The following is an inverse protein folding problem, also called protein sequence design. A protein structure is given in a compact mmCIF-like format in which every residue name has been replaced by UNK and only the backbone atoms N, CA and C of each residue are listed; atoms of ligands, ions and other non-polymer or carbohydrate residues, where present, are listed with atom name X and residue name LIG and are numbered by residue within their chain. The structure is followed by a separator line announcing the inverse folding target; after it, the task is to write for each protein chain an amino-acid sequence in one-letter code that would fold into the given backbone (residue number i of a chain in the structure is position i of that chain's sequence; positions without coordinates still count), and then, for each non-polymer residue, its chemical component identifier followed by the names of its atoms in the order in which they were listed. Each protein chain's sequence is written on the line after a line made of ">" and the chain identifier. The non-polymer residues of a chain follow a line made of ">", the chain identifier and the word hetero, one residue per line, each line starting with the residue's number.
data_IF_791610694170
#
_entry.id   IF_791610694170
#
_cell.length_a   1.000
_cell.length_b   1.000
_cell.length_c   1.000
_cell.angle_alpha   90.00
_cell.angle_beta   90.00
_cell.angle_gamma   90.00
#
_symmetry.space_group_name_H-M   'P 1'
#
loop_
_entity.id
_entity.type
_entity.pdbx_description
1 polymer ?
#
# COMPACT_ATOMS: atom_id res chain seq x y z
N UNK A 1 65.39 17.80 4.33
CA UNK A 1 64.83 17.58 5.64
C UNK A 1 63.29 17.16 5.45
N UNK A 2 62.53 15.47 5.66
CA UNK A 2 63.27 14.44 6.57
C UNK A 2 62.69 13.08 6.39
N UNK A 3 63.45 12.32 6.04
CA UNK A 3 62.90 11.00 5.58
C UNK A 3 62.52 9.92 6.79
N UNK A 4 61.61 9.48 6.36
CA UNK A 4 61.34 7.88 7.43
C UNK A 4 61.58 6.82 6.64
N UNK A 5 61.57 5.73 7.30
CA UNK A 5 62.30 4.10 6.37
C UNK A 5 61.63 3.57 6.74
N UNK A 6 61.35 2.67 6.19
CA UNK A 6 60.91 0.96 6.10
C UNK A 6 61.23 0.32 7.29
N UNK A 7 60.64 -0.66 8.17
CA UNK A 7 61.20 -1.94 8.91
C UNK A 7 59.70 -2.67 8.60
N UNK A 8 60.34 -3.74 7.95
CA UNK A 8 59.62 -4.68 7.52
C UNK A 8 59.84 -6.10 9.00
N UNK A 9 59.63 -6.11 9.98
CA UNK A 9 59.88 -7.42 10.56
C UNK A 9 59.12 -8.85 10.59
N UNK A 10 60.26 -9.81 10.09
CA UNK A 10 59.70 -11.33 9.32
C UNK A 10 59.65 -11.89 10.95
N UNK A 11 58.84 -12.50 11.89
CA UNK A 11 59.12 -12.86 12.76
C UNK A 11 58.52 -14.87 12.46
N UNK A 12 59.60 -15.55 12.03
CA UNK A 12 59.35 -16.77 11.38
C UNK A 12 59.16 -17.53 12.58
N UNK A 13 58.09 -17.80 13.33
CA UNK A 13 57.20 -18.44 14.75
C UNK A 13 57.35 -19.82 14.22
N UNK A 14 58.41 -21.03 14.38
CA UNK A 14 57.89 -21.76 14.19
C UNK A 14 56.76 -23.24 15.13
N UNK A 15 55.85 -22.59 14.23
CA UNK A 15 54.47 -23.33 15.08
C UNK A 15 54.71 -24.98 15.27
N UNK A 16 54.96 -25.68 16.64
CA UNK A 16 55.10 -27.03 16.80
C UNK A 16 53.00 -27.46 16.64
N UNK A 17 53.12 -28.28 15.36
CA UNK A 17 52.00 -28.78 15.41
C UNK A 17 51.39 -30.24 16.39
N UNK A 18 51.11 -29.70 17.54
CA UNK A 18 50.39 -30.64 18.48
C UNK A 18 49.08 -30.75 17.74
N UNK A 19 48.94 -32.17 17.22
CA UNK A 19 47.43 -32.70 16.51
C UNK A 19 46.60 -33.26 17.87
N UNK A 20 46.14 -32.16 18.66
CA UNK A 20 45.16 -32.47 19.42
C UNK A 20 43.47 -32.48 18.60
N UNK A 21 43.60 -33.91 17.99
CA UNK A 21 42.35 -34.09 17.54
C UNK A 21 41.13 -33.66 18.81
N UNK A 22 40.22 -32.69 18.40
CA UNK A 22 39.30 -32.54 19.87
C UNK A 22 38.27 -33.83 19.47
N UNK A 23 38.52 -34.25 20.35
CA UNK A 23 37.32 -35.29 21.04
C UNK A 23 35.83 -34.60 20.69
N UNK A 24 35.80 -34.77 19.39
CA UNK A 24 34.06 -34.48 19.04
C UNK A 24 33.22 -35.49 20.01
N UNK A 25 32.82 -34.53 21.06
CA UNK A 25 32.02 -35.09 21.77
C UNK A 25 30.31 -35.00 20.78
N UNK A 26 30.36 -36.21 20.35
CA UNK A 26 29.16 -36.69 19.45
C UNK A 26 28.28 -36.76 20.70
N UNK A 27 27.67 -36.04 20.61
CA UNK A 27 26.14 -35.64 21.66
C UNK A 27 25.29 -36.50 21.15
N UNK A 28 25.06 -37.58 21.28
CA UNK A 28 23.74 -38.35 21.33
C UNK A 28 22.71 -37.53 21.40
N UNK A 29 22.26 -37.78 20.27
CA UNK A 29 21.15 -36.70 19.65
C UNK A 29 20.12 -37.77 20.23
N UNK A 30 19.39 -37.52 22.00
CA UNK A 30 18.29 -38.05 22.37
C UNK A 30 17.11 -38.62 21.43
N UNK A 31 16.63 -39.57 21.36
CA UNK A 31 15.86 -39.32 20.61
C UNK A 31 14.57 -38.55 21.19
N UNK A 32 13.58 -37.94 19.96
CA UNK A 32 12.87 -37.12 20.34
C UNK A 32 11.58 -37.80 20.27
N UNK A 33 10.24 -38.19 21.17
CA UNK A 33 9.21 -38.43 20.85
C UNK A 33 8.25 -38.40 19.30
N UNK A 34 7.27 -39.44 19.17
CA UNK A 34 6.78 -38.67 17.86
C UNK A 34 5.86 -37.65 18.49
N UNK A 35 6.00 -37.17 16.59
CA UNK A 35 4.93 -36.04 16.79
C UNK A 35 5.97 -34.63 17.29
N UNK A 36 7.14 -34.54 18.02
CA UNK A 36 8.09 -33.43 18.21
C UNK A 36 8.76 -32.63 16.81
N UNK A 37 8.68 -31.74 16.63
CA UNK A 37 10.13 -31.31 15.31
C UNK A 37 11.18 -31.79 15.49
N UNK A 38 12.11 -31.75 14.58
CA UNK A 38 13.55 -32.28 14.63
C UNK A 38 13.92 -30.46 15.31
N UNK A 39 13.52 -29.37 15.68
CA UNK A 39 14.10 -28.06 15.54
C UNK A 39 13.32 -27.44 16.84
N UNK A 40 14.82 -26.95 17.51
CA UNK A 40 13.79 -26.51 18.62
C UNK A 40 13.70 -24.75 17.99
N UNK A 41 12.34 -24.35 19.13
CA UNK A 41 12.46 -22.57 18.35
C UNK A 41 13.47 -21.80 19.00
N UNK A 42 14.11 -21.55 19.56
CA UNK A 42 15.43 -20.61 19.43
C UNK A 42 16.51 -21.05 18.75
N UNK A 43 16.39 -22.10 18.13
CA UNK A 43 17.93 -22.44 17.06
C UNK A 43 17.03 -22.18 15.41
N UNK A 44 16.16 -21.74 15.24
CA UNK A 44 15.59 -21.65 13.90
C UNK A 44 16.03 -19.99 13.69
N UNK A 45 16.45 -20.35 12.25
CA UNK A 45 16.80 -18.64 11.95
C UNK A 45 16.39 -18.45 10.75
N UNK A 46 15.63 -17.38 10.62
CA UNK A 46 14.17 -16.72 9.25
C UNK A 46 12.93 -17.99 9.05
N UNK A 47 12.26 -18.52 10.04
CA UNK A 47 11.22 -19.32 10.16
C UNK A 47 10.00 -18.90 9.27
N UNK A 48 10.05 -20.03 8.03
CA UNK A 48 8.73 -19.84 7.24
C UNK A 48 7.45 -19.70 7.62
N UNK A 49 6.84 -18.74 7.50
CA UNK A 49 5.05 -19.10 7.81
C UNK A 49 4.26 -20.80 7.85
N UNK A 50 4.15 -21.20 9.07
CA UNK A 50 3.82 -22.82 9.38
C UNK A 50 5.54 -23.72 9.95
N UNK A 51 6.58 -23.11 9.94
CA UNK A 51 7.14 -23.94 10.25
C UNK A 51 7.05 -24.45 11.53
N UNK A 52 7.02 -26.01 12.50
CA UNK A 52 6.75 -26.05 13.33
C UNK A 52 8.19 -26.29 14.15
N UNK A 53 8.52 -26.03 15.54
CA UNK A 53 9.80 -26.01 16.23
C UNK A 53 9.45 -26.60 17.86
N UNK A 54 10.03 -26.85 18.67
CA UNK A 54 9.13 -27.06 19.96
C UNK A 54 10.19 -26.05 20.92
N UNK A 55 9.76 -26.27 22.45
CA UNK A 55 10.22 -25.71 23.39
C UNK A 55 10.10 -27.18 24.50
N UNK A 56 11.19 -27.68 25.42
CA UNK A 56 11.29 -28.22 26.09
C UNK A 56 11.30 -27.53 27.60
N UNK A 57 9.97 -28.28 28.53
CA UNK A 57 10.02 -27.66 29.77
C UNK A 57 10.14 -28.88 30.52
N UNK A 58 11.30 -28.90 31.55
CA UNK A 58 11.31 -30.88 32.03
C UNK A 58 10.26 -30.32 33.57
N UNK A 59 9.73 -31.38 34.04
CA UNK A 59 9.18 -31.58 34.85
C UNK A 59 9.41 -32.83 36.04
N UNK A 60 9.11 -32.64 37.22
CA UNK A 60 8.96 -33.81 37.97
C UNK A 60 9.03 -33.60 39.63
N UNK A 61 9.18 -34.50 40.22
CA UNK A 61 9.28 -35.17 42.01
C UNK A 61 9.78 -36.36 42.25
N UNK A 62 10.49 -35.92 43.49
CA UNK A 62 10.73 -37.39 44.19
C UNK A 62 10.51 -37.65 45.18
N UNK A 63 9.47 -38.43 46.05
CA UNK A 63 9.28 -38.86 47.59
C UNK A 63 10.22 -39.95 48.08
N UNK A 64 10.42 -39.88 49.31
CA UNK A 64 11.07 -40.72 50.00
C UNK A 64 9.53 -41.89 50.31
N UNK A 65 10.31 -43.21 50.76
CA UNK A 65 9.23 -43.52 51.58
C UNK A 65 8.58 -43.22 52.58
N UNK A 66 7.37 -43.85 52.25
CA UNK A 66 5.53 -43.30 53.30
C UNK A 66 5.25 -41.96 52.79
N UNK A 67 6.16 -41.51 51.73
CA UNK A 67 5.52 -39.73 51.44
C UNK A 67 4.99 -40.36 49.93
N UNK A 68 3.81 -39.16 50.14
CA UNK A 68 3.31 -39.37 48.67
C UNK A 68 4.02 -37.53 47.60
N UNK A 69 4.37 -37.49 46.64
CA UNK A 69 4.36 -36.27 45.87
C UNK A 69 2.90 -35.87 46.07
N UNK A 70 2.84 -34.67 47.06
CA UNK A 70 1.46 -34.08 47.15
C UNK A 70 1.60 -33.14 46.51
N UNK A 71 0.47 -32.13 45.41
CA UNK A 71 0.90 -31.05 44.45
C UNK A 71 1.91 -30.88 43.60
N UNK A 72 2.31 -31.47 42.60
CA UNK A 72 3.08 -30.96 41.39
C UNK A 72 2.29 -30.04 40.95
N UNK A 73 3.03 -28.92 41.00
CA UNK A 73 2.69 -27.40 40.32
C UNK A 73 2.11 -27.59 39.24
N UNK A 74 0.94 -27.25 38.85
CA UNK A 74 0.07 -27.40 37.47
C UNK A 74 1.03 -26.32 37.09
N UNK A 75 0.97 -26.45 35.42
CA UNK A 75 1.76 -25.91 34.45
C UNK A 75 0.97 -25.33 33.34
N UNK A 76 0.64 -24.03 33.72
CA UNK A 76 0.08 -23.05 32.41
C UNK A 76 0.65 -23.08 31.59
N UNK A 77 0.22 -23.81 29.88
CA UNK A 77 1.18 -23.09 29.07
C UNK A 77 0.27 -22.49 27.97
N UNK A 78 0.82 -21.02 28.01
CA UNK A 78 0.04 -20.15 27.60
C UNK A 78 1.35 -19.61 26.42
N UNK A 79 1.23 -19.16 25.19
CA UNK A 79 1.66 -18.49 24.11
C UNK A 79 2.22 -17.02 24.70
N UNK A 80 3.42 -16.63 24.92
CA UNK A 80 3.86 -15.60 25.25
C UNK A 80 4.58 -14.61 24.23
N UNK A 81 4.57 -15.43 23.38
CA UNK A 81 5.74 -14.67 21.92
C UNK A 81 4.63 -14.50 20.61
N UNK A 82 4.80 -13.33 20.25
CA UNK A 82 3.33 -13.30 18.95
C UNK A 82 3.78 -13.89 17.62
N UNK A 83 4.66 -13.94 17.53
CA UNK A 83 5.44 -14.87 16.62
C UNK A 83 4.89 -16.63 16.02
N UNK A 84 4.55 -16.85 17.73
CA UNK A 84 4.23 -18.50 17.24
C UNK A 84 2.38 -18.39 17.99
N UNK A 85 2.05 -19.52 17.58
CA UNK A 85 0.78 -20.28 18.20
C UNK A 85 1.40 -21.32 18.74
N UNK A 86 0.72 -21.98 20.08
CA UNK A 86 1.02 -23.49 20.54
C UNK A 86 -0.41 -24.58 19.37
N UNK A 87 0.42 -25.13 18.62
CA UNK A 87 0.02 -26.23 18.37
C UNK A 87 -0.49 -27.57 18.27
N UNK A 88 0.77 -27.83 19.26
CA UNK A 88 0.51 -29.41 19.83
C UNK A 88 1.15 -29.08 21.43
N UNK A 89 1.04 -30.04 22.72
CA UNK A 89 1.60 -30.00 23.88
C UNK A 89 1.55 -31.78 23.76
N UNK A 90 2.80 -32.05 23.89
CA UNK A 90 3.01 -33.62 23.83
C UNK A 90 4.02 -33.68 25.73
N UNK A 91 3.58 -34.74 25.94
CA UNK A 91 3.77 -35.13 27.56
C UNK A 91 4.73 -36.52 27.27
N UNK A 92 5.89 -36.40 27.62
CA UNK A 92 7.04 -37.68 27.57
C UNK A 92 7.43 -37.64 29.00
N UNK A 93 6.91 -39.07 29.42
CA UNK A 93 7.74 -39.64 30.80
C UNK A 93 8.50 -40.16 30.83
N UNK A 94 9.93 -40.00 31.11
CA UNK A 94 11.26 -40.56 31.60
C UNK A 94 11.30 -41.27 32.34
N UNK A 95 10.78 -41.28 33.59
CA UNK A 95 10.91 -42.41 34.63
C UNK A 95 9.39 -41.88 35.48
N UNK A 96 9.09 -43.32 36.05
CA UNK A 96 7.99 -43.62 36.97
C UNK A 96 8.38 -44.48 37.70
N UNK A 97 7.49 -44.16 39.06
CA UNK A 97 7.74 -45.51 40.16
C UNK A 97 6.20 -45.05 41.27
N UNK A 98 5.52 -46.38 41.62
CA UNK A 98 4.39 -45.53 41.97
C UNK A 98 3.00 -46.25 41.46
N UNK A 99 2.05 -46.49 42.12
CA UNK A 99 0.53 -46.45 41.93
C UNK A 99 0.60 -45.16 41.15
N UNK A 100 -0.32 -45.37 39.93
CA UNK A 100 -0.21 -44.10 39.14
C UNK A 100 -1.35 -43.24 38.61
N UNK A 101 -1.38 -42.05 39.01
CA UNK A 101 -2.36 -41.23 38.39
C UNK A 101 -1.25 -40.33 37.18
N UNK A 102 -1.30 -40.46 35.89
CA UNK A 102 -0.46 -39.80 35.10
C UNK A 102 -0.67 -38.38 34.79
N UNK A 103 0.11 -37.59 34.29
CA UNK A 103 -0.29 -36.21 34.49
C UNK A 103 -1.06 -36.04 33.10
N UNK A 104 -2.39 -35.17 33.07
CA UNK A 104 -3.07 -35.20 32.00
C UNK A 104 -2.74 -33.94 31.38
N UNK A 105 -3.22 -33.94 30.00
CA UNK A 105 -3.01 -32.44 29.26
C UNK A 105 -4.29 -31.84 29.09
N UNK A 106 -4.86 -30.84 29.66
CA UNK A 106 -6.35 -30.51 29.50
C UNK A 106 -6.55 -29.14 28.57
N UNK A 107 -7.50 -28.85 27.67
CA UNK A 107 -7.36 -27.57 27.87
C UNK A 107 -8.65 -26.43 28.26
N UNK A 108 -7.55 -24.80 28.93
CA UNK A 108 -8.42 -24.36 29.46
C UNK A 108 -9.15 -23.45 28.50
N UNK A 109 -8.79 -23.19 27.48
CA UNK A 109 -9.91 -22.23 26.94
C UNK A 109 -9.10 -21.92 25.30
N UNK A 110 -9.68 -21.68 24.65
CA UNK A 110 -9.62 -21.10 23.09
C UNK A 110 -9.63 -20.19 23.06
N UNK A 111 -8.44 -19.61 22.33
CA UNK A 111 -8.18 -17.83 21.98
C UNK A 111 -7.68 -17.00 22.82
N UNK A 112 -6.47 -17.85 23.11
CA UNK A 112 -5.34 -17.14 23.93
C UNK A 112 -4.61 -15.46 22.75
N UNK A 113 -4.86 -15.64 22.46
CA UNK A 113 -4.23 -14.33 21.16
C UNK A 113 -5.19 -13.53 21.10
N UNK A 114 -6.21 -12.86 21.16
CA UNK A 114 -7.67 -12.01 21.06
C UNK A 114 -6.71 -10.83 20.82
N UNK A 115 -5.86 -10.55 21.92
CA UNK A 115 -5.12 -8.87 21.13
C UNK A 115 -4.09 -8.81 20.30
N UNK A 116 -3.60 -9.85 19.90
CA UNK A 116 -2.84 -9.89 18.56
C UNK A 116 -3.57 -9.62 17.59
N UNK A 117 -4.56 -10.24 17.74
CA UNK A 117 -5.29 -10.37 16.04
C UNK A 117 -6.30 -9.81 16.10
N UNK A 118 -6.73 -8.74 17.37
CA UNK A 118 -7.38 -7.45 17.01
C UNK A 118 -6.70 -6.51 16.91
N UNK A 119 -5.15 -6.37 16.96
CA UNK A 119 -4.13 -4.97 16.81
C UNK A 119 -3.88 -5.82 15.59
N UNK A 120 -3.79 -6.69 14.69
CA UNK A 120 -3.26 -6.96 13.65
C UNK A 120 -4.65 -6.57 12.14
N UNK A 121 -5.61 -6.82 12.63
CA UNK A 121 -7.05 -6.18 12.37
C UNK A 121 -7.18 -4.97 11.82
N UNK A 122 -6.98 -4.19 12.76
CA UNK A 122 -7.18 -3.23 13.05
C UNK A 122 -5.84 -2.04 12.16
N UNK A 123 -4.43 -2.63 12.26
CA UNK A 123 -3.42 -2.37 11.50
C UNK A 123 -3.83 -2.38 9.96
N UNK A 124 -4.46 -3.27 9.49
CA UNK A 124 -5.02 -3.94 8.19
C UNK A 124 -6.06 -2.97 7.34
N UNK A 125 -7.38 -2.16 8.77
CA UNK A 125 -7.88 -1.55 8.56
C UNK A 125 -7.06 -0.28 7.98
N UNK A 126 -5.97 0.40 9.39
CA UNK A 126 -5.53 1.25 9.00
C UNK A 126 -4.83 1.92 7.64
N UNK A 127 -4.41 0.80 7.21
CA UNK A 127 -3.12 0.55 5.50
C UNK A 127 -4.33 0.99 4.89
N UNK A 128 -5.07 0.18 4.17
CA UNK A 128 -6.47 -0.19 3.72
C UNK A 128 -6.96 1.15 3.57
N UNK A 129 -7.43 2.18 4.78
CA UNK A 129 -7.58 3.38 4.95
C UNK A 129 -6.76 4.59 4.09
N UNK A 130 -5.40 4.09 4.30
CA UNK A 130 -4.28 5.02 3.61
C UNK A 130 -4.15 4.78 2.16
N UNK A 131 -4.31 3.49 1.76
CA UNK A 131 -4.35 3.20 0.81
C UNK A 131 -5.18 4.49 -0.40
N UNK A 132 -6.91 4.47 0.30
CA UNK A 132 -7.97 4.83 -0.27
C UNK A 132 -7.95 6.38 -0.35
N UNK A 133 -7.06 6.97 0.96
CA UNK A 133 -6.69 8.30 0.51
C UNK A 133 -5.89 8.83 -0.28
N UNK A 134 -4.40 7.92 -0.31
CA UNK A 134 -3.24 7.50 -1.52
C UNK A 134 -4.20 7.79 -3.41
N UNK A 135 -5.06 6.88 -3.32
CA UNK A 135 -5.53 6.48 -4.56
C UNK A 135 -6.74 7.90 -4.98
N UNK A 136 -7.26 8.39 -4.19
CA UNK A 136 -8.24 9.27 -4.22
C UNK A 136 -7.24 11.10 -4.47
N UNK A 137 -5.90 11.07 -4.02
CA UNK A 137 -5.25 12.08 -4.76
C UNK A 137 -4.71 12.23 -5.78
N UNK A 138 -4.56 10.78 -5.99
CA UNK A 138 -3.85 10.57 -7.33
C UNK A 138 -5.04 10.43 -8.57
N UNK A 139 -6.34 10.98 -8.46
CA UNK A 139 -7.46 10.66 -9.72
C UNK A 139 -7.28 12.29 -10.23
N UNK A 140 -6.67 13.55 -9.82
CA UNK A 140 -6.22 14.83 -10.80
C UNK A 140 -5.39 14.40 -11.46
N UNK A 141 -4.09 13.70 -11.42
CA UNK A 141 -3.02 13.62 -12.23
C UNK A 141 -3.03 12.70 -13.65
N UNK A 142 -2.26 13.65 -14.74
CA UNK A 142 -2.43 12.89 -15.77
C UNK A 142 -0.88 12.67 -16.68
N UNK A 143 -0.80 12.04 -17.67
CA UNK A 143 0.02 12.14 -18.40
C UNK A 143 1.12 10.86 -17.26
N UNK A 144 2.46 11.12 -17.39
CA UNK A 144 3.78 10.37 -16.91
C UNK A 144 3.71 10.54 -15.42
N UNK A 145 3.10 11.34 -14.63
CA UNK A 145 2.35 11.48 -13.12
C UNK A 145 1.52 10.37 -12.65
N UNK A 146 0.39 9.67 -13.39
CA UNK A 146 -0.21 9.23 -13.13
C UNK A 146 0.20 7.90 -13.14
N UNK A 147 1.00 7.42 -14.34
CA UNK A 147 1.98 6.43 -14.29
C UNK A 147 2.91 5.73 -13.38
N UNK A 148 3.58 7.34 -12.93
CA UNK A 148 4.35 7.02 -11.56
C UNK A 148 3.66 6.91 -10.51
N UNK A 149 2.54 7.80 -10.09
CA UNK A 149 1.40 7.24 -8.97
C UNK A 149 0.57 5.59 -8.94
N UNK A 150 0.63 5.44 -10.26
CA UNK A 150 -0.16 3.54 -10.13
C UNK A 150 1.12 2.99 -10.22
N UNK A 151 2.20 2.87 -10.70
CA UNK A 151 3.44 2.10 -10.17
C UNK A 151 3.79 2.48 -8.71
N UNK A 152 3.42 3.08 -7.76
CA UNK A 152 3.27 3.14 -6.33
C UNK A 152 2.44 2.66 -5.92
N UNK A 153 0.94 2.59 -6.27
CA UNK A 153 -0.38 2.11 -5.28
C UNK A 153 -0.06 0.59 -6.01
N UNK A 154 0.44 0.16 -6.80
CA UNK A 154 0.11 -1.26 -7.15
C UNK A 154 1.77 -1.91 -6.40
N UNK A 155 2.47 -0.96 -6.02
CA UNK A 155 3.77 -1.58 -5.09
C UNK A 155 3.18 -1.48 -3.42
N UNK A 156 2.25 -0.73 -3.40
CA UNK A 156 1.38 -0.72 -1.81
C UNK A 156 0.05 -1.74 -1.97
N UNK A 157 -0.16 -2.17 -2.92
CA UNK A 157 -1.36 -3.19 -3.08
C UNK A 157 -0.85 -4.09 -2.86
N UNK A 158 0.10 -4.39 -2.92
CA UNK A 158 1.03 -6.28 -3.15
C UNK A 158 1.40 -6.14 -1.65
N UNK A 159 2.11 -5.19 -1.08
CA UNK A 159 2.63 -5.51 0.23
C UNK A 159 0.92 -5.41 1.43
N UNK A 160 0.37 -4.80 0.79
CA UNK A 160 -0.79 -5.28 1.63
C UNK A 160 -1.47 -6.37 1.48
N UNK A 161 -1.48 -7.03 0.64
CA UNK A 161 -2.02 -8.64 0.43
C UNK A 161 -0.72 -9.00 0.90
N UNK A 162 0.20 -8.99 1.19
CA UNK A 162 1.38 -9.90 2.19
C UNK A 162 1.19 -9.80 3.39
N UNK A 163 0.66 -8.41 4.09
CA UNK A 163 0.20 -8.26 5.38
C UNK A 163 -1.06 -9.07 5.30
N UNK A 164 -2.46 -9.03 4.84
CA UNK A 164 -3.43 -9.54 5.06
C UNK A 164 -3.58 -10.89 5.02
N UNK A 165 -2.52 -11.93 4.11
CA UNK A 165 -2.34 -13.17 3.93
C UNK A 165 -1.44 -13.31 5.74
N UNK A 166 -0.53 -12.38 6.52
CA UNK A 166 -0.05 -12.24 7.47
C UNK A 166 -1.73 -12.54 8.38
N UNK A 167 -2.51 -11.72 8.88
CA UNK A 167 -3.27 -11.57 9.42
C UNK A 167 -4.32 -12.59 9.53
N UNK A 168 -4.44 -13.04 8.19
CA UNK A 168 -5.24 -14.39 8.06
C UNK A 168 -4.68 -15.60 8.54
N UNK A 169 -3.61 -15.69 8.57
CA UNK A 169 -2.96 -16.45 9.63
C UNK A 169 -2.67 -16.35 10.76
N UNK A 170 -2.45 -15.21 11.41
CA UNK A 170 -2.38 -15.02 12.57
C UNK A 170 -4.10 -15.32 13.44
N UNK A 171 -5.32 -15.10 12.95
CA UNK A 171 -6.22 -14.85 13.43
C UNK A 171 -6.76 -16.31 13.22
N UNK A 172 -6.17 -17.69 11.85
CA UNK A 172 -6.62 -18.58 12.03
C UNK A 172 -6.00 -19.30 13.64
N UNK A 173 -4.81 -19.02 13.52
CA UNK A 173 -3.89 -19.46 14.60
C UNK A 173 -3.98 -19.46 16.18
N UNK A 174 -4.66 -18.16 16.03
CA UNK A 174 -4.72 -17.56 17.55
C UNK A 174 -6.38 -17.90 18.04
N UNK A 175 -7.32 -18.37 17.01
CA UNK A 175 -8.71 -19.01 17.64
C UNK A 175 -8.25 -20.44 17.80
N UNK A 176 -7.33 -20.74 17.23
CA UNK A 176 -6.30 -22.63 17.99
C UNK A 176 -5.65 -22.44 19.17
N UNK A 177 -5.11 -21.40 19.32
CA UNK A 177 -4.49 -20.99 20.52
C UNK A 177 -4.72 -21.15 21.58
N UNK A 178 -5.34 -22.44 22.28
CA UNK A 178 -5.16 -22.99 23.65
C UNK A 178 -4.28 -22.48 24.66
N UNK A 179 -5.42 -21.92 26.09
CA UNK A 179 -4.97 -22.02 26.89
C UNK A 179 -4.74 -23.85 27.54
N UNK A 180 -3.00 -24.41 27.58
CA UNK A 180 -2.96 -25.66 27.89
C UNK A 180 -2.77 -25.77 29.20
N UNK A 181 -3.74 -26.75 30.35
CA UNK A 181 -3.32 -27.16 31.63
C UNK A 181 -3.07 -28.52 31.59
N UNK A 182 -1.31 -28.34 31.99
CA UNK A 182 -1.04 -29.65 32.84
C UNK A 182 -1.31 -30.11 33.85
N UNK A 183 -2.01 -30.59 33.95
CA UNK A 183 -1.91 -31.51 35.83
C UNK A 183 -1.16 -32.43 36.29
N UNK A 184 -0.81 -31.88 37.03
CA UNK A 184 0.41 -32.91 37.94
C UNK A 184 -0.19 -34.70 38.15
N UNK A 185 0.88 -35.07 38.10
CA UNK A 185 0.76 -36.33 38.14
C UNK A 185 0.74 -36.83 39.35
N UNK A 186 -0.10 -37.96 40.40
CA UNK A 186 0.16 -38.03 41.94
C UNK A 186 1.28 -39.60 41.83
N UNK A 187 1.85 -39.59 42.38
CA UNK A 187 2.14 -41.28 42.44
C UNK A 187 2.33 -41.84 44.19
N UNK A 188 1.48 -42.73 44.34
CA UNK A 188 1.56 -43.33 45.86
C UNK A 188 2.74 -44.25 45.85
N UNK A 189 3.34 -43.85 47.06
CA UNK A 189 4.26 -45.35 47.58
C UNK A 189 3.55 -46.54 47.31
N UNK A 190 4.65 -47.24 46.61
CA UNK A 190 3.99 -49.02 46.24
C UNK A 190 4.72 -49.28 47.52
N UNK A 191 3.97 -50.77 48.26
CA UNK A 191 3.90 -51.71 49.29
C UNK A 191 5.43 -52.04 48.56
N UNK A 192 6.73 -52.78 49.37
CA UNK A 192 7.72 -53.19 48.99
C UNK A 192 8.15 -53.93 49.62
N UNK A 193 8.99 -54.93 49.68
CA UNK A 193 10.08 -55.47 50.69
C UNK A 193 8.81 -56.99 50.84
N UNK A 194 9.29 -57.96 51.42
CA UNK A 194 8.95 -59.18 51.41
C UNK A 194 8.09 -59.15 52.54
N UNK A 195 6.60 -59.31 52.81
CA UNK A 195 5.31 -58.99 53.44
C UNK A 195 4.45 -57.59 53.34
N UNK A 196 5.06 -56.70 52.09
CA UNK A 196 4.27 -55.67 52.53
C UNK A 196 4.60 -54.14 53.21
N UNK A 197 5.59 -54.42 54.48
CA UNK A 197 5.20 -53.80 55.30
C UNK A 197 6.55 -52.38 55.23
N UNK A 198 7.25 -52.81 53.94
CA UNK A 198 8.26 -51.47 53.31
C UNK A 198 7.63 -50.36 52.56
N UNK A 199 7.20 -49.40 52.34
CA UNK A 199 6.88 -48.51 51.35
C UNK A 199 8.01 -48.08 50.63
N UNK A 200 7.93 -48.32 49.22
CA UNK A 200 8.80 -47.98 48.03
C UNK A 200 8.52 -46.45 48.09
N UNK A 201 9.47 -45.62 47.75
CA UNK A 201 9.54 -43.88 47.25
C UNK A 201 9.04 -44.15 45.95
N UNK A 202 8.24 -42.93 45.32
CA UNK A 202 7.67 -42.68 44.24
C UNK A 202 8.28 -41.26 43.79
N UNK A 203 8.08 -41.62 42.28
CA UNK A 203 8.68 -40.87 41.40
C UNK A 203 8.20 -40.50 40.43
N UNK A 204 7.91 -39.81 39.45
CA UNK A 204 7.57 -39.61 38.47
C UNK A 204 8.72 -38.23 37.75
N UNK A 205 9.39 -38.51 36.98
CA UNK A 205 10.12 -37.72 36.05
C UNK A 205 9.40 -37.28 34.52
N UNK A 206 9.44 -36.34 34.13
CA UNK A 206 8.30 -35.86 32.99
C UNK A 206 9.34 -34.85 31.78
N UNK A 207 8.78 -34.66 30.20
CA UNK A 207 9.26 -33.59 29.68
C UNK A 207 8.00 -33.49 28.69
N UNK A 208 8.18 -31.87 29.25
CA UNK A 208 6.45 -31.34 28.54
C UNK A 208 7.24 -30.70 26.70
N UNK A 209 7.15 -31.47 25.96
CA UNK A 209 7.45 -30.57 24.81
C UNK A 209 6.32 -29.67 24.47
N UNK A 210 6.28 -28.59 24.00
CA UNK A 210 5.40 -27.28 23.15
C UNK A 210 5.48 -27.14 22.13
N UNK A 211 4.83 -27.76 20.73
CA UNK A 211 4.95 -27.82 19.78
C UNK A 211 4.46 -26.30 19.37
N UNK A 212 5.05 -25.43 18.80
CA UNK A 212 4.50 -24.36 18.11
C UNK A 212 5.03 -24.34 16.42
N UNK A 213 3.93 -23.32 16.42
CA UNK A 213 4.02 -23.00 14.86
C UNK A 213 4.35 -21.73 14.63
N UNK A 214 5.02 -21.25 13.86
CA UNK A 214 5.46 -19.82 13.45
C UNK A 214 4.39 -19.22 12.50
N UNK A 215 3.95 -18.01 12.92
CA UNK A 215 2.61 -17.29 12.23
C UNK A 215 3.51 -16.14 11.26
N UNK A 216 4.43 -15.73 11.31
CA UNK A 216 5.54 -14.83 11.51
C UNK A 216 5.01 -13.59 12.34
N UNK A 217 5.97 -12.53 12.01
CA UNK A 217 5.96 -11.38 12.54
C UNK A 217 5.15 -9.95 12.08
N UNK A 218 3.41 -10.06 12.76
CA UNK A 218 2.67 -9.17 12.24
C UNK A 218 3.10 -7.51 12.08
N UNK A 219 3.70 -7.54 13.16
CA UNK A 219 4.35 -6.08 13.50
C UNK A 219 5.63 -5.68 12.36
N UNK A 220 6.36 -6.61 12.12
CA UNK A 220 7.40 -6.35 10.94
C UNK A 220 6.57 -6.28 9.66
N UNK A 221 5.73 -7.12 9.40
CA UNK A 221 4.52 -7.03 8.24
C UNK A 221 4.06 -5.72 7.69
N UNK A 222 3.52 -5.17 8.59
CA UNK A 222 2.60 -3.66 8.94
C UNK A 222 3.20 -3.22 8.82
N UNK A 223 4.87 -2.83 9.74
CA UNK A 223 5.86 -1.70 9.80
C UNK A 223 6.60 -1.59 7.66
N UNK A 224 6.72 -2.97 7.33
CA UNK A 224 7.34 -2.64 5.80
C UNK A 224 5.64 -2.27 5.25
N UNK A 225 4.91 -2.93 5.23
CA UNK A 225 3.72 -2.21 4.32
C UNK A 225 3.12 -0.67 4.40
N UNK A 226 3.66 -0.23 5.54
CA UNK A 226 3.26 1.34 6.06
C UNK A 226 4.58 2.18 5.36
N UNK A 227 5.94 1.61 5.65
CA UNK A 227 6.83 2.00 5.25
C UNK A 227 6.52 2.25 3.52
N UNK A 228 6.01 1.31 2.66
CA UNK A 228 5.96 1.90 1.30
C UNK A 228 4.58 2.73 1.46
N UNK A 229 3.31 2.69 1.96
CA UNK A 229 2.34 3.75 2.28
C UNK A 229 2.76 4.73 2.64
N UNK A 230 3.98 5.31 2.99
CA UNK A 230 4.49 6.90 3.45
C UNK A 230 4.92 7.10 1.84
N UNK A 231 6.15 5.71 1.68
CA UNK A 231 6.40 6.32 0.67
C UNK A 231 6.08 6.77 -0.71
N UNK A 232 4.86 5.73 -1.05
CA UNK A 232 3.67 6.28 -1.80
C UNK A 232 3.21 7.64 -2.15
N UNK A 233 2.81 8.03 -0.68
CA UNK A 233 1.96 9.04 -0.19
C UNK A 233 2.49 10.47 -0.43
N UNK A 234 4.15 10.22 -0.35
CA UNK A 234 4.89 11.70 -0.29
C UNK A 234 5.55 11.91 -1.89
N UNK A 235 5.52 10.73 -2.35
CA UNK A 235 5.35 10.61 -3.95
C UNK A 235 4.73 11.40 -4.85
N UNK A 236 2.80 10.49 -4.32
CA UNK A 236 2.11 10.95 -5.44
C UNK A 236 1.79 12.66 -4.56
N UNK A 237 1.95 13.28 -3.17
CA UNK A 237 1.95 14.35 -2.92
C UNK A 237 2.76 15.49 -3.44
N UNK A 238 3.89 15.25 -3.79
CA UNK A 238 4.67 15.79 -4.64
C UNK A 238 3.86 16.02 -6.25
N UNK A 239 4.02 14.47 -7.08
CA UNK A 239 3.85 14.70 -8.07
C UNK A 239 2.16 15.85 -8.39
N UNK A 240 1.07 15.52 -7.64
CA UNK A 240 -0.06 16.20 -7.29
C UNK A 240 0.65 17.86 -7.13
N UNK A 241 1.24 18.26 -6.24
CA UNK A 241 1.83 19.81 -6.34
C UNK A 241 3.12 20.04 -7.71
N UNK A 242 3.66 18.95 -8.17
CA UNK A 242 4.08 19.55 -9.53
C UNK A 242 3.05 19.60 -10.91
N UNK A 243 2.07 19.02 -10.66
CA UNK A 243 1.41 18.75 -11.65
C UNK A 243 0.06 20.09 -11.41
N UNK A 244 0.26 20.91 -10.73
CA UNK A 244 -0.29 22.45 -10.20
C UNK A 244 0.65 23.28 -10.59
N UNK A 245 1.49 23.38 -9.89
CA UNK A 245 2.89 24.38 -10.41
C UNK A 245 2.89 24.05 -11.99
N UNK A 246 2.63 23.64 -12.95
CA UNK A 246 2.87 23.44 -14.16
C UNK A 246 1.17 24.26 -14.90
N UNK A 247 0.05 23.68 -14.02
CA UNK A 247 -1.09 24.62 -14.40
C UNK A 247 -1.16 26.10 -14.13
N UNK A 248 0.00 26.26 -13.37
CA UNK A 248 -0.14 27.77 -13.24
C UNK A 248 1.05 28.82 -13.66
N UNK A 249 1.81 27.91 -14.39
CA UNK A 249 2.75 29.16 -15.60
C UNK A 249 1.57 29.83 -16.36
N UNK A 250 2.12 31.23 -16.32
CA UNK A 250 0.98 31.64 -17.52
C UNK A 250 1.44 31.97 -18.61
N UNK A 251 1.06 31.22 -19.34
CA UNK A 251 1.37 30.57 -21.00
C UNK A 251 0.63 31.88 -21.37
N UNK A 252 1.86 32.70 -22.17
CA UNK A 252 1.74 34.06 -22.65
C UNK A 252 0.25 34.09 -23.64
N UNK A 253 -0.18 34.97 -23.90
CA UNK A 253 -1.38 35.14 -24.43
C UNK A 253 -1.32 34.76 -25.60
N UNK A 254 -1.87 33.36 -25.97
CA UNK A 254 -1.84 32.99 -27.65
C UNK A 254 -2.93 33.06 -28.41
N UNK A 255 -2.49 34.21 -29.40
CA UNK A 255 -3.61 34.79 -30.39
C UNK A 255 -3.91 34.41 -31.82
N UNK A 256 -4.28 34.37 -32.24
CA UNK A 256 -5.09 33.89 -33.63
C UNK A 256 -6.09 34.97 -34.45
N UNK A 257 -5.63 34.59 -35.82
CA UNK A 257 -6.43 36.17 -36.57
C UNK A 257 -7.06 34.92 -37.56
N UNK A 258 -8.41 35.44 -37.23
CA UNK A 258 -9.78 34.95 -37.73
C UNK A 258 -10.17 36.01 -39.36
N UNK A 259 -10.31 34.95 -40.56
CA UNK A 259 -10.43 35.76 -41.50
C UNK A 259 -11.85 35.79 -41.91
N UNK A 260 -12.25 36.97 -42.11
CA UNK A 260 -13.73 36.67 -42.85
C UNK A 260 -13.79 36.33 -44.05
N UNK A 261 -13.18 35.92 -44.69
CA UNK A 261 -13.38 35.35 -46.27
C UNK A 261 -13.17 33.79 -45.91
N UNK A 262 -13.48 33.43 -44.88
CA UNK A 262 -13.28 31.91 -44.27
C UNK A 262 -14.36 31.42 -43.69
N UNK A 263 -15.02 30.39 -44.07
CA UNK A 263 -16.10 29.67 -42.91
C UNK A 263 -15.12 29.70 -41.53
N UNK A 264 -15.84 28.25 -41.31
CA UNK A 264 -15.38 27.23 -40.04
C UNK A 264 -13.16 27.20 -40.13
N UNK A 265 -12.37 28.38 -39.49
CA UNK A 265 -10.99 28.21 -38.96
C UNK A 265 -11.17 27.70 -37.97
N UNK A 266 -10.56 26.42 -37.83
CA UNK A 266 -10.10 25.25 -36.57
C UNK A 266 -8.30 25.91 -36.53
N UNK A 267 -8.28 26.36 -34.90
CA UNK A 267 -6.86 26.56 -34.70
C UNK A 267 -6.66 25.63 -33.26
N UNK A 268 -5.14 25.12 -33.48
CA UNK A 268 -4.49 24.52 -32.12
C UNK A 268 -3.91 25.47 -31.53
N UNK A 269 -4.06 25.28 -29.78
CA UNK A 269 -3.55 26.81 -29.54
C UNK A 269 -2.26 25.58 -28.39
N UNK A 270 -1.20 26.76 -28.57
CA UNK A 270 0.20 25.93 -27.81
C UNK A 270 0.33 25.56 -26.27
N UNK A 271 -1.57 25.43 -25.77
CA UNK A 271 -1.50 25.11 -24.48
C UNK A 271 -3.02 24.75 -24.27
N UNK A 272 -3.43 24.48 -22.93
CA UNK A 272 -4.77 24.90 -22.44
C UNK A 272 -5.16 26.23 -21.81
N UNK A 273 -6.05 26.73 -22.44
CA UNK A 273 -6.55 28.05 -22.08
C UNK A 273 -8.27 28.18 -21.68
N UNK A 274 -8.48 28.70 -20.51
CA UNK A 274 -9.44 28.98 -20.12
C UNK A 274 -10.52 30.42 -19.82
N UNK A 275 -9.71 31.13 -20.74
CA UNK A 275 -10.55 32.50 -21.28
C UNK A 275 -9.81 32.97 -22.58
N UNK A 276 -11.03 33.51 -23.16
CA UNK A 276 -10.66 34.91 -23.96
C UNK A 276 -10.48 36.33 -23.53
N UNK A 277 -9.28 36.68 -23.73
CA UNK A 277 -8.50 37.95 -23.02
C UNK A 277 -8.61 38.92 -23.70
N UNK A 278 -8.71 38.78 -25.42
CA UNK A 278 -8.83 40.19 -26.17
C UNK A 278 -9.60 40.04 -27.59
N UNK A 279 -9.99 40.56 -28.17
CA UNK A 279 -10.67 40.60 -29.19
C UNK A 279 -10.33 41.74 -29.89
N UNK A 280 -9.60 41.78 -30.87
CA UNK A 280 -9.23 42.97 -31.77
C UNK A 280 -9.36 43.20 -33.14
N UNK A 281 -8.91 44.17 -33.97
CA UNK A 281 -9.61 44.17 -35.16
C UNK A 281 -11.36 44.38 -35.89
N UNK A 282 -11.02 44.33 -37.09
CA UNK A 282 -12.35 44.42 -37.65
C UNK A 282 -12.95 44.37 -38.98
N UNK A 283 -13.72 43.30 -39.31
CA UNK A 283 -13.84 42.78 -40.76
C UNK A 283 -15.80 43.78 -41.05
N UNK A 284 -16.06 43.39 -42.28
CA UNK A 284 -16.93 43.80 -43.33
C UNK A 284 -17.47 42.55 -43.81
N UNK A 285 -18.87 42.36 -44.01
CA UNK A 285 -19.32 41.68 -44.44
C UNK A 285 -19.57 41.59 -46.05
N UNK A 286 -19.23 42.96 -46.45
CA UNK A 286 -19.24 43.33 -48.06
C UNK A 286 -18.65 44.92 -48.05
N UNK A 287 -16.97 44.57 -48.39
CA UNK A 287 -16.32 45.77 -48.82
C UNK A 287 -17.22 46.93 -49.72
N UNK A 288 -16.78 48.09 -49.08
CA UNK A 288 -17.87 49.36 -49.51
C UNK A 288 -18.66 49.70 -49.51
N UNK A 289 -19.64 48.67 -49.12
CA UNK A 289 -21.28 48.81 -48.84
C UNK A 289 -21.70 49.00 -47.17
N UNK A 290 -20.69 48.12 -46.38
CA UNK A 290 -21.07 48.08 -44.82
C UNK A 290 -19.79 48.93 -44.02
N UNK A 291 -19.83 49.44 -43.30
CA UNK A 291 -18.90 49.30 -41.89
C UNK A 291 -18.07 48.31 -41.31
N UNK A 292 -17.24 48.37 -40.75
CA UNK A 292 -16.18 47.33 -40.03
C UNK A 292 -17.12 47.31 -38.93
N UNK A 293 -17.22 46.17 -38.72
CA UNK A 293 -17.71 45.82 -37.57
C UNK A 293 -16.78 44.92 -36.24
N UNK A 294 -16.99 44.85 -35.09
CA UNK A 294 -15.76 44.16 -34.16
C UNK A 294 -16.76 42.85 -34.05
N UNK A 295 -15.88 41.84 -33.25
CA UNK A 295 -17.15 40.54 -32.68
C UNK A 295 -18.23 40.90 -32.22
N UNK A 296 -18.93 41.74 -32.08
CA UNK A 296 -20.57 41.84 -31.86
C UNK A 296 -21.16 42.07 -33.18
N UNK A 297 -20.66 42.22 -34.62
CA UNK A 297 -21.36 42.10 -35.46
C UNK A 297 -22.05 43.47 -35.88
N UNK A 298 -23.09 43.66 -37.13
CA UNK A 298 -23.57 44.60 -37.13
C UNK A 298 -24.58 45.29 -36.01
N UNK A 299 -25.23 46.54 -35.70
CA UNK A 299 -26.18 46.39 -34.87
C UNK A 299 -27.01 48.00 -35.53
N UNK A 300 -28.31 48.27 -34.61
CA UNK A 300 -28.56 49.25 -35.58
C UNK A 300 -29.29 49.17 -36.66
N UNK A 301 -29.04 50.66 -37.20
CA UNK A 301 -29.43 50.46 -38.79
C UNK A 301 -28.77 49.87 -39.97
N UNK A 302 -27.55 49.40 -39.73
CA UNK A 302 -27.31 48.67 -40.60
C UNK A 302 -27.68 47.17 -39.95
N UNK A 303 -27.83 46.70 -39.25
CA UNK A 303 -28.73 45.46 -38.61
C UNK A 303 -29.97 45.64 -39.44
N UNK A 304 -30.61 46.89 -39.50
CA UNK A 304 -31.93 46.58 -40.11
C UNK A 304 -31.97 46.78 -42.00
N UNK A 305 -31.17 47.39 -42.30
CA UNK A 305 -30.75 47.33 -43.76
C UNK A 305 -30.06 45.93 -43.96
N UNK A 306 -29.85 45.02 -43.10
CA UNK A 306 -29.30 44.21 -43.54
C UNK A 306 -30.59 42.93 -42.97
N UNK A 307 -31.70 43.12 -41.99
CA UNK A 307 -32.43 42.09 -41.97
C UNK A 307 -33.24 41.50 -43.13
N UNK A 308 -33.74 41.55 -44.24
CA UNK A 308 -33.76 41.12 -45.25
C UNK A 308 -33.43 39.99 -46.11
N UNK A 309 -32.16 39.69 -45.02
CA UNK A 309 -30.92 39.26 -45.64
C UNK A 309 -30.76 37.55 -44.78
N UNK A 310 -31.23 37.78 -43.57
CA UNK A 310 -31.08 37.13 -42.09
C UNK A 310 -30.94 35.45 -42.62
N UNK A 311 -31.55 34.80 -43.67
CA UNK A 311 -31.43 33.26 -44.25
C UNK A 311 -30.37 33.23 -44.70
N UNK A 312 -29.53 34.00 -45.20
CA UNK A 312 -27.84 34.06 -45.44
C UNK A 312 -26.63 34.58 -44.47
N UNK A 313 -27.20 33.85 -43.23
CA UNK A 313 -26.23 33.86 -41.93
C UNK A 313 -26.10 32.29 -41.54
N UNK A 314 -24.95 32.13 -41.17
CA UNK A 314 -24.37 30.91 -40.61
C UNK A 314 -25.15 30.71 -39.16
N UNK A 315 -25.73 31.34 -38.69
CA UNK A 315 -26.32 31.18 -37.17
C UNK A 315 -27.62 32.20 -37.29
N UNK A 316 -28.77 31.85 -37.76
CA UNK A 316 -29.62 32.93 -37.84
C UNK A 316 -30.22 33.74 -36.13
N UNK A 317 -29.50 33.04 -35.19
CA UNK A 317 -29.79 33.61 -34.28
C UNK A 317 -28.85 34.94 -33.96
N UNK A 318 -27.95 34.68 -34.58
CA UNK A 318 -26.64 35.76 -34.14
C UNK A 318 -26.64 36.67 -35.37
N UNK A 319 -25.93 38.19 -35.02
CA UNK A 319 -26.13 39.31 -35.81
C UNK A 319 -25.19 39.06 -36.94
N UNK A 320 -25.30 39.83 -38.18
CA UNK A 320 -24.25 39.62 -39.13
C UNK A 320 -22.99 39.89 -39.01
N UNK A 321 -22.02 39.10 -38.96
CA UNK A 321 -20.88 39.83 -38.81
C UNK A 321 -20.38 39.05 -37.32
N UNK A 322 -21.00 38.90 -36.94
CA UNK A 322 -20.69 38.68 -35.34
C UNK A 322 -19.55 37.23 -35.53
N UNK A 323 -18.69 37.31 -34.27
CA UNK A 323 -17.86 36.02 -34.24
C UNK A 323 -18.48 35.28 -33.75
N UNK A 324 -18.63 33.97 -34.57
CA UNK A 324 -19.11 32.69 -33.76
C UNK A 324 -17.66 31.78 -33.61
N UNK A 325 -17.55 30.97 -32.27
CA UNK A 325 -17.16 29.90 -32.07
C UNK A 325 -17.79 28.47 -31.60
N UNK A 326 -17.41 27.56 -32.10
CA UNK A 326 -17.81 26.14 -31.74
C UNK A 326 -16.48 25.83 -30.89
N UNK A 327 -17.31 25.71 -29.67
CA UNK A 327 -16.47 25.08 -28.35
C UNK A 327 -16.32 23.29 -28.34
N UNK A 328 -15.63 22.97 -27.85
CA UNK A 328 -16.19 21.03 -27.45
C UNK A 328 -17.42 21.10 -26.76
N UNK A 329 -18.07 20.36 -27.29
CA UNK A 329 -19.52 19.49 -26.86
C UNK A 329 -20.32 20.97 -26.51
N UNK A 330 -20.28 22.20 -26.35
CA UNK A 330 -21.44 23.38 -26.15
C UNK A 330 -21.86 23.62 -27.45
N UNK A 331 -21.52 23.48 -28.59
CA UNK A 331 -22.27 23.93 -30.24
C UNK A 331 -21.38 25.24 -30.39
N UNK A 332 -22.23 25.91 -30.99
CA UNK A 332 -21.88 27.38 -31.97
C UNK A 332 -22.42 28.41 -30.62
N UNK A 333 -21.23 29.40 -30.86
CA UNK A 333 -21.75 30.23 -29.41
C UNK A 333 -20.88 31.16 -29.64
N UNK A 334 -22.41 32.75 -29.97
CA UNK A 334 -21.50 34.42 -30.04
C UNK A 334 -20.71 34.84 -29.45
N UNK A 335 -19.64 35.19 -29.62
CA UNK A 335 -18.68 35.76 -28.43
C UNK A 335 -18.95 37.05 -28.85
N UNK A 336 -19.30 38.15 -28.09
CA UNK A 336 -18.97 39.27 -28.68
C UNK A 336 -17.97 39.98 -27.85
N UNK A 337 -17.95 39.89 -27.01
CA UNK A 337 -16.46 40.59 -25.89
C UNK A 337 -15.58 39.31 -25.25
N UNK A 338 -14.85 39.34 -24.62
CA UNK A 338 -13.35 38.83 -23.81
C UNK A 338 -14.16 38.10 -22.58
N UNK A 339 -14.50 37.05 -22.22
CA UNK A 339 -14.82 36.05 -21.42
C UNK A 339 -14.48 34.71 -21.23
N UNK A 340 -14.37 33.92 -19.95
CA UNK A 340 -14.47 33.01 -19.57
C UNK A 340 -14.85 31.89 -20.13
N UNK A 341 -14.14 30.94 -20.54
CA UNK A 341 -15.08 29.31 -20.74
C UNK A 341 -14.98 28.82 -19.78
N UNK A 342 -16.20 27.77 -20.23
CA UNK A 342 -16.76 26.58 -19.22
C UNK A 342 -16.27 25.66 -19.43
N UNK A 343 -14.81 25.50 -20.05
CA UNK A 343 -13.53 24.23 -19.73
C UNK A 343 -12.14 25.18 -20.68
N UNK A 344 -11.34 24.40 -19.68
CA UNK A 344 -10.12 24.88 -20.81
C UNK A 344 -9.96 24.36 -22.39
N UNK A 345 -9.45 24.63 -23.21
CA UNK A 345 -9.74 24.77 -24.75
C UNK A 345 -7.84 24.78 -24.79
N UNK A 346 -7.60 23.32 -25.75
CA UNK A 346 -6.52 23.47 -26.66
C UNK A 346 -6.81 23.28 -28.13
N UNK A 347 -8.13 23.35 -28.87
CA UNK A 347 -8.35 23.43 -29.89
C UNK A 347 -9.85 24.32 -30.04
N UNK A 348 -9.80 25.17 -31.32
CA UNK A 348 -11.05 25.90 -31.14
C UNK A 348 -11.50 25.92 -32.31
N UNK A 349 -12.90 26.24 -33.31
CA UNK A 349 -12.91 26.70 -34.37
C UNK A 349 -13.57 28.23 -34.26
N UNK A 350 -13.33 29.14 -35.22
CA UNK A 350 -13.96 30.38 -35.50
C UNK A 350 -14.63 30.69 -36.96
N UNK A 351 -15.44 31.56 -36.86
CA UNK A 351 -16.10 32.07 -37.78
C UNK A 351 -16.64 33.62 -37.96
N UNK A 352 -16.82 34.26 -39.08
CA UNK A 352 -17.63 35.03 -39.18
C UNK A 352 -19.48 34.82 -39.43
N UNK A 353 -19.84 35.10 -38.96
CA UNK A 353 -21.74 35.15 -38.93
C UNK A 353 -21.73 35.47 -40.02
N UNK A 354 -21.58 34.88 -41.70
CA UNK A 354 -22.43 35.06 -42.70
C UNK A 354 -22.63 33.56 -43.84
N UNK A 355 -23.37 33.65 -44.73
CA UNK A 355 -23.22 32.41 -45.14
C UNK A 355 -22.28 31.82 -46.12
N UNK A 356 -22.11 30.90 -46.35
CA UNK A 356 -21.01 30.22 -46.97
C UNK A 356 -20.76 30.79 -48.71
N UNK A 357 -21.40 30.86 -49.05
CA UNK A 357 -21.76 32.00 -50.56
C UNK A 357 -21.63 33.34 -50.26
N UNK A 358 -21.58 33.58 -49.49
CA UNK A 358 -21.15 35.76 -48.75
C UNK A 358 -19.87 35.29 -48.67
N UNK A 359 -18.84 34.78 -48.27
CA UNK A 359 -17.98 35.05 -47.94
C UNK A 359 -16.82 35.59 -48.67
N UNK A 360 -16.57 35.41 -50.01
CA UNK A 360 -16.01 35.79 -50.84
C UNK A 360 -15.72 37.20 -51.12
N UNK A 361 -16.78 38.14 -50.58
CA UNK A 361 -17.17 39.74 -50.69
C UNK A 361 -16.55 40.48 -49.33
N UNK A 362 -16.08 39.14 -48.22
CA UNK A 362 -15.91 40.37 -46.82
C UNK A 362 -14.77 40.69 -46.73
N UNK A 363 -14.22 41.46 -46.05
CA UNK A 363 -12.78 41.91 -46.09
C UNK A 363 -12.44 42.46 -44.60
N UNK A 364 -11.35 42.39 -44.38
CA UNK A 364 -10.99 42.57 -42.79
C UNK A 364 -10.67 40.74 -41.91
N UNK A 365 -10.21 40.89 -40.73
CA UNK A 365 -9.93 40.18 -39.73
C UNK A 365 -10.53 40.29 -38.27
N UNK A 366 -9.91 39.19 -37.48
CA UNK A 366 -10.44 39.53 -35.74
C UNK A 366 -9.10 38.86 -35.77
N UNK A 367 -8.58 39.45 -34.82
CA UNK A 367 -8.00 38.77 -33.66
C UNK A 367 -7.99 38.65 -32.47
N UNK A 368 -7.82 36.88 -32.07
CA UNK A 368 -8.89 37.02 -30.75
C UNK A 368 -7.53 35.80 -29.81
N UNK A 369 -7.23 36.89 -28.82
CA UNK A 369 -6.01 35.93 -27.98
C UNK A 369 -7.36 35.31 -26.85
N UNK A 370 -6.12 34.04 -26.45
CA UNK A 370 -6.47 33.84 -25.17
C UNK A 370 -5.60 33.45 -24.21
N UNK A 371 -5.94 33.34 -23.00
CA UNK A 371 -5.45 33.23 -21.31
C UNK A 371 -6.04 32.29 -20.73
N UNK A 372 -5.43 32.24 -19.03
CA UNK A 372 -6.09 31.04 -18.26
C UNK A 372 -6.25 32.34 -16.76
#
# INVERSE_FOLDING_TARGET
>A
METKRLFKFSWMVMALAVLSSPLTAQSQAEALPAGVPGARCGTLSNPTIGTLCYTVTPGGGKVNAGGSPKNFPEVIIQATEPEYVIAEVILEIISVAGDRNLPSVSQLSAGGQASVVTKATEKLRELKQTRAEIQAKATVLSGPALIEAQAKLSTLQEEERIFENTVTSVTAAGQDAGKIKVSGASARSRSCGWANTDTCGSWVEYNIYVVKRYIGDPIAAYNRAFAVANDAKNTITRLVEENQRQSVQPSSPACVSVDSKNGWQTFNLPGQFSRIVGITGAWTILQGNHSFVGASGYAGEEANILAPYNDNKADRNSPFGALLVQLPNSGNQWISSPQSLNQPISQIAMRINDADGGLGDNSGALQVCFGN
#
